data_IF_708840092134
#
_entry.id   IF_708840092134
#
_cell.length_a   1.000
_cell.length_b   1.000
_cell.length_c   1.000
_cell.angle_alpha   90.00
_cell.angle_beta   90.00
_cell.angle_gamma   90.00
#
_symmetry.space_group_name_H-M   'P 1'
#
loop_
_entity.id
_entity.type
_entity.pdbx_description
1 polymer ?
#
# COMPACT_ATOMS: atom_id res chain seq x y z
N UNK A 1 -27.54 -1.06 -4.33
CA UNK A 1 -27.28 0.06 -4.95
C UNK A 1 -28.03 1.50 -4.28
N UNK A 2 -27.63 2.21 -3.98
CA UNK A 2 -28.30 3.63 -3.39
C UNK A 2 -27.44 4.52 -2.50
N UNK A 3 -26.42 4.62 -1.87
CA UNK A 3 -25.44 5.07 -1.22
C UNK A 3 -24.54 5.83 -2.35
N UNK A 4 -23.99 7.15 -1.29
CA UNK A 4 -23.14 8.18 -1.68
C UNK A 4 -21.65 7.15 -1.32
N UNK A 5 -20.76 7.54 -1.91
CA UNK A 5 -19.32 6.63 -1.58
C UNK A 5 -18.99 8.01 -0.50
N UNK A 6 -17.92 7.50 0.24
CA UNK A 6 -17.44 7.58 1.63
C UNK A 6 -16.01 7.43 1.43
N UNK A 7 -15.48 9.16 1.64
CA UNK A 7 -14.14 9.02 1.61
C UNK A 7 -13.45 9.39 2.97
N UNK A 8 -12.79 7.92 3.35
CA UNK A 8 -12.49 8.16 4.94
C UNK A 8 -10.91 7.75 4.89
N UNK A 9 -10.29 8.35 5.83
CA UNK A 9 -8.99 8.25 6.41
C UNK A 9 -8.46 6.98 6.50
N UNK A 10 -7.39 6.14 6.20
CA UNK A 10 -7.21 4.95 6.42
C UNK A 10 -6.65 4.42 8.10
N UNK A 11 -6.67 5.11 8.88
CA UNK A 11 -6.74 5.41 10.35
C UNK A 11 -8.35 5.00 10.60
N UNK A 12 -9.28 6.00 10.33
CA UNK A 12 -10.30 5.73 10.70
C UNK A 12 -11.41 4.29 10.23
N UNK A 13 -11.04 3.90 8.89
CA UNK A 13 -11.28 2.75 8.53
C UNK A 13 -10.68 1.42 9.13
N UNK A 14 -9.22 1.53 9.75
CA UNK A 14 -8.36 0.16 10.52
C UNK A 14 -9.41 0.52 11.62
N UNK A 15 -9.49 1.56 12.42
CA UNK A 15 -10.49 1.18 13.57
C UNK A 15 -11.56 1.20 13.19
N UNK A 16 -12.58 1.06 12.35
CA UNK A 16 -13.69 1.13 11.99
C UNK A 16 -13.16 -1.24 12.10
N UNK A 17 -12.90 -1.68 11.14
CA UNK A 17 -12.58 -2.89 10.98
C UNK A 17 -12.09 -3.43 12.15
N UNK A 18 -11.15 -3.10 13.04
CA UNK A 18 -10.81 -3.50 14.43
C UNK A 18 -11.88 -3.26 15.34
N UNK A 19 -12.68 -3.13 15.51
CA UNK A 19 -13.78 -2.73 15.94
C UNK A 19 -14.99 -4.12 16.41
N UNK A 20 -14.65 -4.76 14.77
CA UNK A 20 -15.66 -5.93 14.55
C UNK A 20 -15.16 -6.99 14.72
N UNK A 21 -13.40 -7.18 14.93
CA UNK A 21 -12.47 -8.37 15.05
C UNK A 21 -12.61 -8.68 16.84
N UNK A 22 -12.44 -9.68 17.04
CA UNK A 22 -12.68 -10.07 18.89
C UNK A 22 -11.07 -10.43 18.92
N UNK A 23 -10.92 -9.52 19.86
CA UNK A 23 -9.01 -9.02 20.06
C UNK A 23 -8.32 -10.64 20.18
N UNK A 24 -8.79 -11.47 21.02
CA UNK A 24 -7.85 -13.14 21.35
C UNK A 24 -8.13 -13.45 19.91
N UNK A 25 -8.47 -13.37 18.29
CA UNK A 25 -8.42 -13.53 17.34
C UNK A 25 -6.98 -12.34 16.50
N UNK A 26 -6.94 -11.32 16.90
CA UNK A 26 -5.78 -10.56 16.79
C UNK A 26 -4.47 -10.51 17.26
N UNK A 27 -3.57 -11.16 16.67
CA UNK A 27 -2.11 -11.07 17.19
C UNK A 27 -0.97 -10.20 16.49
N UNK A 28 -1.17 -9.17 17.57
CA UNK A 28 0.19 -7.97 17.46
C UNK A 28 1.81 -8.37 17.75
N UNK A 29 2.30 -7.64 16.67
CA UNK A 29 4.11 -8.12 17.18
C UNK A 29 4.67 -9.54 16.39
N UNK A 30 3.52 -10.06 15.89
CA UNK A 30 4.06 -11.54 14.93
C UNK A 30 4.24 -11.21 13.90
N UNK A 31 5.42 -10.84 13.38
CA UNK A 31 5.82 -10.61 11.89
C UNK A 31 6.33 -11.65 11.40
N UNK A 32 5.65 -12.08 10.26
CA UNK A 32 5.45 -13.35 9.81
C UNK A 32 6.84 -13.66 9.00
N UNK A 33 7.15 -14.77 8.92
CA UNK A 33 8.36 -15.18 8.44
C UNK A 33 9.02 -16.20 7.31
N UNK A 34 8.46 -17.57 7.78
CA UNK A 34 7.93 -18.57 6.59
C UNK A 34 6.69 -19.66 6.83
N UNK A 35 6.61 -20.16 5.88
CA UNK A 35 5.93 -21.47 6.46
C UNK A 35 6.26 -22.79 5.68
N UNK A 36 5.40 -23.71 6.42
CA UNK A 36 5.87 -25.21 5.73
C UNK A 36 4.67 -26.24 6.16
N UNK A 37 4.19 -26.57 4.96
CA UNK A 37 3.69 -28.03 4.96
C UNK A 37 3.95 -29.21 5.92
N UNK A 38 2.98 -29.36 6.69
CA UNK A 38 3.53 -30.28 7.82
C UNK A 38 1.64 -31.24 7.85
N UNK A 39 2.10 -32.25 8.88
CA UNK A 39 0.33 -32.81 9.57
C UNK A 39 0.54 -32.58 10.67
N UNK A 40 -1.11 -32.53 10.96
CA UNK A 40 -1.13 -33.10 12.21
C UNK A 40 -0.63 -33.89 13.01
N UNK A 41 -0.19 -34.27 14.43
CA UNK A 41 0.47 -35.07 15.11
C UNK A 41 -0.28 -36.51 15.51
N UNK A 42 -1.42 -36.13 15.46
CA UNK A 42 -2.86 -36.92 16.04
C UNK A 42 -4.02 -37.46 15.12
N UNK A 43 -4.19 -36.82 13.90
CA UNK A 43 -4.96 -36.90 12.94
C UNK A 43 -4.11 -37.55 11.75
N UNK A 44 -2.99 -36.56 11.29
CA UNK A 44 -2.13 -37.19 10.02
C UNK A 44 -2.60 -35.96 9.01
N UNK A 45 -3.32 -35.65 9.51
CA UNK A 45 -4.57 -34.10 8.43
C UNK A 45 -3.12 -33.34 8.57
N UNK A 46 -3.62 -32.95 6.37
CA UNK A 46 -2.54 -32.07 5.72
C UNK A 46 -2.85 -30.61 7.10
N UNK A 47 -1.66 -29.93 7.08
CA UNK A 47 -2.10 -28.24 7.67
C UNK A 47 0.03 -27.62 7.61
N UNK A 48 -0.92 -26.05 7.66
CA UNK A 48 0.46 -25.18 7.10
C UNK A 48 0.93 -24.50 8.86
N UNK A 49 2.02 -24.60 9.16
CA UNK A 49 2.62 -24.30 9.95
C UNK A 49 4.00 -23.00 10.06
N UNK A 50 3.16 -22.16 10.32
CA UNK A 50 3.51 -20.73 10.24
C UNK A 50 4.80 -20.35 11.39
N UNK A 51 5.94 -19.58 10.85
CA UNK A 51 7.04 -19.64 12.02
C UNK A 51 6.65 -17.65 11.88
N UNK A 52 6.85 -17.00 13.30
CA UNK A 52 6.66 -15.68 13.21
C UNK A 52 8.47 -15.39 13.74
N UNK A 53 8.70 -13.90 13.66
CA UNK A 53 9.92 -13.36 14.10
C UNK A 53 10.62 -13.61 15.51
N UNK A 54 9.46 -13.95 16.08
CA UNK A 54 9.47 -13.41 17.61
C UNK A 54 9.62 -15.13 18.14
N UNK A 55 9.78 -16.06 17.57
CA UNK A 55 9.96 -18.00 17.60
C UNK A 55 8.89 -18.47 17.91
N UNK A 56 7.77 -17.69 17.71
CA UNK A 56 6.45 -18.69 17.93
C UNK A 56 6.04 -19.27 16.53
N UNK A 57 5.13 -20.58 16.89
CA UNK A 57 4.42 -21.10 15.86
C UNK A 57 3.13 -20.98 15.90
N UNK A 58 2.42 -20.89 14.23
CA UNK A 58 0.84 -20.98 14.26
C UNK A 58 0.58 -22.19 13.30
N UNK A 59 -0.50 -22.83 13.70
CA UNK A 59 -1.04 -24.06 12.90
C UNK A 59 -2.27 -24.06 12.45
N UNK A 60 -2.24 -23.86 11.12
CA UNK A 60 -3.92 -23.86 10.40
C UNK A 60 -4.19 -24.98 9.32
N UNK A 61 -5.39 -25.14 8.81
CA UNK A 61 -5.50 -25.74 7.46
C UNK A 61 -5.21 -24.84 6.25
N UNK A 62 -5.19 -23.69 6.57
CA UNK A 62 -4.87 -22.69 5.16
C UNK A 62 -4.12 -21.23 5.56
N UNK A 63 -3.00 -20.95 4.97
CA UNK A 63 -2.50 -19.92 4.72
C UNK A 63 -2.94 -18.89 3.90
N UNK A 64 -3.37 -17.54 4.49
CA UNK A 64 -4.39 -16.43 3.66
C UNK A 64 -3.04 -15.65 3.88
N UNK A 65 -2.03 -14.98 2.66
CA UNK A 65 -1.27 -13.65 2.66
C UNK A 65 -1.97 -13.01 2.17
N UNK A 66 -2.10 -11.58 3.35
CA UNK A 66 -3.03 -10.50 2.65
C UNK A 66 -1.91 -9.46 3.62
N UNK A 67 -1.08 -9.60 3.36
CA UNK A 67 0.47 -8.86 3.61
C UNK A 67 0.77 -7.59 2.83
N UNK A 68 0.34 -7.57 1.72
CA UNK A 68 0.35 -6.64 0.72
C UNK A 68 0.98 -6.61 -0.37
N UNK A 69 1.80 -5.05 -0.76
CA UNK A 69 2.63 -5.52 -2.29
C UNK A 69 3.74 -6.08 -2.34
N UNK A 70 4.39 -5.60 -0.63
CA UNK A 70 5.44 -6.54 -0.55
C UNK A 70 5.59 -7.93 0.25
N UNK A 71 4.44 -8.56 -0.45
CA UNK A 71 4.15 -9.79 0.32
C UNK A 71 5.51 -10.86 1.04
N UNK A 72 5.79 -11.18 1.99
CA UNK A 72 6.65 -12.29 2.33
C UNK A 72 6.06 -13.74 2.24
N UNK A 73 5.19 -13.50 2.25
CA UNK A 73 3.77 -14.88 2.04
C UNK A 73 3.92 -15.28 1.05
N UNK A 74 3.91 -14.29 0.00
CA UNK A 74 4.13 -14.65 -1.80
C UNK A 74 5.57 -14.67 -1.64
N UNK A 75 6.46 -13.92 -0.98
CA UNK A 75 8.06 -14.41 -1.60
C UNK A 75 8.29 -16.36 -1.19
N UNK A 76 7.83 -16.30 -0.03
CA UNK A 76 7.85 -18.11 0.31
C UNK A 76 7.24 -19.19 -0.19
N UNK A 77 6.28 -18.46 -0.97
CA UNK A 77 5.57 -19.30 -1.85
C UNK A 77 6.23 -19.33 -3.19
N UNK A 78 6.65 -18.51 -3.18
CA UNK A 78 7.40 -18.81 -5.00
C UNK A 78 8.99 -19.34 -4.77
N UNK A 79 9.45 -19.34 -3.46
CA UNK A 79 10.64 -20.09 -3.50
C UNK A 79 10.72 -21.37 -3.63
N UNK A 80 9.59 -21.85 -2.76
CA UNK A 80 9.00 -23.26 -2.49
C UNK A 80 8.60 -23.74 -3.84
N UNK A 81 7.79 -23.46 -4.76
CA UNK A 81 7.29 -23.62 -5.98
C UNK A 81 8.40 -23.32 -7.17
N UNK A 82 9.84 -22.44 -6.90
CA UNK A 82 10.98 -22.41 -7.70
C UNK A 82 11.44 -23.73 -7.50
N UNK A 83 11.76 -24.10 -6.40
CA UNK A 83 12.53 -25.07 -6.14
C UNK A 83 11.78 -26.27 -6.29
N UNK A 84 10.30 -26.84 -7.02
CA UNK A 84 9.54 -27.72 -7.50
C UNK A 84 9.84 -27.81 -8.87
N UNK A 85 9.86 -26.42 -9.68
CA UNK A 85 9.95 -26.18 -10.74
C UNK A 85 8.68 -25.99 -11.75
N UNK A 86 7.86 -25.52 -10.47
CA UNK A 86 6.41 -25.81 -11.15
C UNK A 86 6.13 -24.25 -11.32
N UNK A 87 6.78 -23.43 -10.46
CA UNK A 87 6.54 -21.72 -11.06
C UNK A 87 6.60 -21.07 -12.71
N UNK A 88 5.30 -20.28 -12.73
CA UNK A 88 5.72 -20.07 -14.48
C UNK A 88 6.77 -18.56 -14.13
N UNK A 89 7.68 -18.67 -15.67
CA UNK A 89 8.22 -17.72 -16.14
C UNK A 89 7.80 -16.29 -15.65
N UNK A 90 6.50 -15.96 -16.28
CA UNK A 90 6.11 -14.98 -16.37
C UNK A 90 5.85 -14.31 -14.57
N UNK A 91 5.66 -15.30 -13.91
CA UNK A 91 6.25 -14.70 -12.45
C UNK A 91 7.46 -14.55 -11.95
N UNK A 92 8.56 -14.82 -12.58
CA UNK A 92 10.16 -14.80 -11.93
C UNK A 92 10.43 -13.93 -12.89
N UNK A 93 9.75 -12.88 -13.63
CA UNK A 93 10.35 -11.46 -14.34
C UNK A 93 10.63 -10.65 -13.58
N UNK A 94 11.85 -9.85 -13.39
CA UNK A 94 12.07 -7.99 -12.81
C UNK A 94 10.75 -7.48 -12.87
N UNK A 95 10.17 -6.66 -12.72
CA UNK A 95 9.18 -5.95 -12.68
C UNK A 95 9.78 -4.20 -12.55
N UNK A 96 9.37 -3.22 -13.80
CA UNK A 96 9.57 -2.46 -13.96
C UNK A 96 8.72 -0.93 -13.30
N UNK A 97 9.06 -0.12 -12.97
CA UNK A 97 7.91 1.11 -12.71
C UNK A 97 7.95 2.02 -13.19
N UNK A 98 7.09 3.07 -13.44
CA UNK A 98 7.33 4.34 -14.02
C UNK A 98 6.60 5.69 -12.40
N UNK A 99 5.60 5.08 -12.15
CA UNK A 99 5.58 6.10 -11.52
C UNK A 99 5.86 5.86 -9.38
N UNK A 100 6.13 7.14 -9.03
CA UNK A 100 6.27 7.41 -8.04
C UNK A 100 5.51 8.09 -6.83
N UNK A 101 4.84 7.86 -6.16
CA UNK A 101 4.44 8.70 -5.07
C UNK A 101 4.26 8.90 -3.91
N UNK A 102 3.78 10.48 -4.05
CA UNK A 102 4.12 10.86 -1.92
C UNK A 102 2.68 10.88 -1.82
N UNK A 103 1.90 10.57 -0.80
CA UNK A 103 0.94 10.33 -0.12
C UNK A 103 0.73 11.01 1.58
N UNK A 104 -0.41 11.87 1.90
CA UNK A 104 -0.11 12.41 3.01
C UNK A 104 -1.94 12.67 3.22
N UNK A 105 -1.74 12.85 4.91
CA UNK A 105 -2.72 13.47 5.20
C UNK A 105 -2.69 14.79 6.44
N UNK A 106 -3.35 16.16 6.15
CA UNK A 106 -2.70 16.85 6.50
C UNK A 106 -3.63 16.86 7.92
N UNK A 107 -2.87 17.77 9.24
CA UNK A 107 -3.13 18.47 9.80
C UNK A 107 -4.72 18.99 9.90
N UNK A 108 -5.61 19.22 10.56
CA UNK A 108 -7.23 19.95 10.81
C UNK A 108 -6.54 21.18 10.45
N UNK A 109 -7.27 21.58 9.06
CA UNK A 109 -6.93 23.52 8.41
C UNK A 109 -7.91 23.86 8.66
N UNK A 110 -7.74 25.28 8.95
CA UNK A 110 -8.76 26.65 8.80
C UNK A 110 -9.52 26.44 7.67
N UNK A 111 -11.21 26.52 7.69
CA UNK A 111 -12.27 26.47 7.03
C UNK A 111 -12.17 27.61 6.43
N UNK A 112 -11.67 28.80 6.94
CA UNK A 112 -11.58 29.94 6.13
C UNK A 112 -10.59 30.11 5.11
N UNK A 113 -9.92 29.36 4.73
CA UNK A 113 -8.84 29.30 4.14
C UNK A 113 -8.96 28.45 2.87
N UNK A 114 -9.33 27.35 3.33
CA UNK A 114 -10.39 26.46 2.40
C UNK A 114 -11.32 26.06 2.66
N UNK A 115 -12.81 26.39 2.43
CA UNK A 115 -13.84 26.82 2.45
C UNK A 115 -14.75 25.69 2.17
N UNK A 116 -13.84 24.40 1.00
CA UNK A 116 -14.14 23.37 0.44
C UNK A 116 -14.41 22.24 1.93
N UNK A 117 -13.76 22.36 2.63
CA UNK A 117 -13.54 21.41 3.53
C UNK A 117 -14.71 21.44 4.38
N UNK A 118 -15.78 22.08 4.24
CA UNK A 118 -17.11 22.40 4.79
C UNK A 118 -18.22 22.02 4.60
N UNK A 119 -18.06 21.71 2.83
CA UNK A 119 -18.69 21.04 1.75
C UNK A 119 -19.38 20.12 2.30
N UNK A 120 -20.81 19.42 1.71
CA UNK A 120 -21.57 18.21 2.33
C UNK A 120 -20.84 17.36 2.04
N UNK A 121 -20.53 17.74 0.06
CA UNK A 121 -19.62 16.84 -0.35
C UNK A 121 -18.60 16.91 -0.83
N UNK A 122 -17.93 15.45 -0.75
CA UNK A 122 -15.90 15.94 -1.02
C UNK A 122 -15.87 16.41 -2.50
N UNK A 123 -15.62 17.68 -3.34
CA UNK A 123 -14.92 17.41 -4.52
C UNK A 123 -13.62 17.27 -4.74
N UNK A 124 -13.46 15.67 -5.33
CA UNK A 124 -12.03 15.22 -5.64
C UNK A 124 -11.34 15.88 -6.84
N UNK A 125 -10.51 16.19 -6.44
CA UNK A 125 -9.93 17.12 -7.73
C UNK A 125 -8.13 16.66 -7.96
N UNK A 126 -8.72 16.15 -9.38
CA UNK A 126 -6.97 15.43 -9.79
C UNK A 126 -6.42 17.12 -10.67
N UNK A 127 -5.19 17.63 -10.88
CA UNK A 127 -3.79 18.20 -11.63
C UNK A 127 -3.13 17.27 -11.98
N UNK A 128 -3.70 17.56 -13.47
CA UNK A 128 -2.80 17.03 -14.65
C UNK A 128 -1.93 18.40 -15.06
N UNK A 129 -0.40 17.76 -14.84
CA UNK A 129 0.20 19.10 -15.29
C UNK A 129 0.84 19.42 -17.04
N UNK A 130 0.59 19.85 -18.07
CA UNK A 130 0.94 19.77 -19.86
C UNK A 130 2.16 19.34 -19.85
N UNK A 131 3.15 20.28 -18.51
CA UNK A 131 4.89 20.43 -18.79
C UNK A 131 5.37 19.97 -17.61
N UNK A 132 4.50 19.15 -16.82
CA UNK A 132 5.35 18.77 -15.40
C UNK A 132 5.02 17.21 -15.38
N UNK A 133 6.20 16.23 -14.98
CA UNK A 133 5.88 15.01 -14.87
C UNK A 133 5.17 14.62 -13.61
N UNK A 134 5.04 15.62 -12.98
CA UNK A 134 3.70 15.59 -11.64
C UNK A 134 1.72 15.80 -11.99
N UNK A 135 1.48 14.55 -11.01
CA UNK A 135 0.19 14.16 -11.32
C UNK A 135 -0.49 14.31 -9.68
N UNK A 136 -1.23 15.64 -9.43
CA UNK A 136 -1.45 15.59 -7.89
C UNK A 136 -2.73 15.22 -7.42
N UNK A 137 -3.63 14.68 -6.45
CA UNK A 137 -5.14 13.98 -6.26
C UNK A 137 -5.19 15.00 -4.94
N UNK A 138 -6.14 15.63 -4.81
CA UNK A 138 -6.74 16.19 -3.52
C UNK A 138 -8.31 15.53 -3.51
N UNK A 139 -8.29 15.45 -1.98
CA UNK A 139 -9.28 15.00 -1.45
C UNK A 139 -9.68 15.35 -0.42
N UNK A 140 -10.57 16.12 -0.42
CA UNK A 140 -11.20 16.92 1.47
C UNK A 140 -11.72 15.60 1.66
N UNK A 141 -11.55 15.83 3.17
CA UNK A 141 -11.67 14.57 4.19
C UNK A 141 -12.77 15.04 5.83
N UNK A 142 -13.02 14.50 6.10
CA UNK A 142 -14.22 14.84 7.36
C UNK A 142 -13.03 15.25 8.46
N UNK A 143 -13.55 16.07 9.39
CA UNK A 143 -12.31 16.39 10.51
C UNK A 143 -11.76 18.15 9.69
N UNK A 144 -11.92 18.35 8.72
CA UNK A 144 -11.68 19.57 7.89
C UNK A 144 -9.61 19.21 7.48
N UNK A 145 -9.53 18.18 6.95
CA UNK A 145 -8.14 17.44 6.50
C UNK A 145 -8.62 17.35 4.89
N UNK A 146 -7.23 17.72 4.04
CA UNK A 146 -7.19 16.96 2.84
C UNK A 146 -6.05 15.59 2.93
N UNK A 147 -6.31 14.51 2.25
CA UNK A 147 -5.49 13.61 1.76
C UNK A 147 -5.35 14.04 0.85
N UNK A 148 -3.40 14.01 0.04
CA UNK A 148 -3.07 14.16 -0.82
C UNK A 148 -2.15 13.18 -1.09
N UNK A 149 -1.98 13.32 -2.49
CA UNK A 149 -1.23 12.05 -3.27
C UNK A 149 -0.71 13.17 -4.71
N UNK A 150 0.91 13.12 -4.72
CA UNK A 150 1.16 13.49 -5.43
C UNK A 150 2.48 12.30 -6.12
N UNK A 151 2.01 11.91 -7.99
CA UNK A 151 2.80 11.11 -8.21
C UNK A 151 3.58 11.39 -9.47
N UNK A 152 5.19 11.19 -9.13
CA UNK A 152 5.61 11.60 -10.72
C UNK A 152 5.75 10.67 -11.04
N UNK A 153 5.83 10.79 -12.70
CA UNK A 153 6.57 9.51 -13.93
C UNK A 153 7.68 10.09 -14.11
N UNK A 154 8.08 8.95 -14.00
CA UNK A 154 9.66 8.54 -14.48
C UNK A 154 10.21 8.31 -16.07
N UNK A 155 11.02 8.99 -16.70
CA UNK A 155 10.92 9.20 -17.95
C UNK A 155 11.89 7.81 -18.56
N UNK A 156 12.34 7.57 -17.99
CA UNK A 156 13.11 6.14 -17.77
C UNK A 156 12.32 4.93 -17.25
N UNK A 157 11.84 3.91 -17.04
CA UNK A 157 11.20 3.19 -16.28
C UNK A 157 12.38 2.47 -15.31
N UNK A 158 12.19 2.78 -13.98
CA UNK A 158 13.29 1.47 -13.25
C UNK A 158 12.88 0.34 -12.74
N UNK A 159 13.72 -0.89 -12.30
CA UNK A 159 13.93 -1.75 -12.21
C UNK A 159 13.37 -2.14 -10.55
N UNK A 160 13.05 -2.57 -9.57
CA UNK A 160 12.25 -2.73 -8.52
C UNK A 160 12.76 -4.15 -8.17
N UNK A 161 14.01 -4.09 -6.91
CA UNK A 161 15.36 -5.31 -6.55
C UNK A 161 13.48 -6.40 -5.75
N UNK A 162 13.00 -7.09 -6.42
CA UNK A 162 12.05 -7.87 -5.62
C UNK A 162 12.59 -8.50 -4.63
N UNK A 163 13.81 -8.46 -3.76
CA UNK A 163 14.44 -8.75 -2.84
C UNK A 163 14.56 -8.18 -1.91
N UNK A 164 14.47 -6.80 -1.73
CA UNK A 164 14.14 -5.56 -0.59
C UNK A 164 13.23 -4.95 -0.94
N UNK A 165 12.13 -5.84 -0.23
CA UNK A 165 10.72 -5.10 -0.07
C UNK A 165 10.47 -4.17 1.53
N UNK A 166 11.50 -3.76 1.75
CA UNK A 166 11.62 -2.40 2.57
C UNK A 166 10.71 -1.21 1.91
N UNK A 167 9.98 -0.66 2.25
CA UNK A 167 8.97 0.56 2.84
C UNK A 167 10.08 1.64 3.33
N UNK A 168 11.27 1.04 3.90
CA UNK A 168 11.99 1.46 4.08
C UNK A 168 13.65 2.11 3.44
N UNK A 169 13.55 1.05 1.92
CA UNK A 169 14.76 1.18 1.58
C UNK A 169 15.15 2.69 0.73
N UNK A 170 14.32 3.93 0.65
CA UNK A 170 14.46 5.15 0.98
C UNK A 170 14.26 5.83 2.19
N UNK A 171 15.73 6.36 2.93
CA UNK A 171 15.82 6.73 4.20
C UNK A 171 14.78 8.37 3.96
N UNK A 172 14.47 8.71 5.08
CA UNK A 172 14.05 10.09 4.98
C UNK A 172 14.61 11.40 4.17
N UNK A 173 15.69 11.10 3.73
CA UNK A 173 16.13 12.06 2.78
C UNK A 173 15.64 12.30 1.42
N UNK A 174 15.35 10.49 0.62
CA UNK A 174 14.47 10.50 -0.44
C UNK A 174 13.16 11.42 -0.32
N UNK A 175 12.35 11.28 0.65
CA UNK A 175 11.00 11.60 1.04
C UNK A 175 10.96 13.09 0.96
N UNK A 176 12.16 13.59 1.60
CA UNK A 176 12.66 15.10 1.69
C UNK A 176 12.71 15.55 0.34
N UNK A 177 13.44 15.22 -0.56
CA UNK A 177 14.47 15.77 -2.05
C UNK A 177 12.77 15.78 -2.51
N UNK A 178 12.13 14.81 -2.57
CA UNK A 178 10.67 15.07 -3.27
C UNK A 178 9.35 15.72 -2.93
N UNK A 179 9.67 15.88 -1.39
CA UNK A 179 9.05 17.19 -1.00
C UNK A 179 8.99 18.59 -1.22
N UNK A 180 10.22 18.39 -1.00
CA UNK A 180 11.18 19.84 -1.64
C UNK A 180 10.54 20.10 -3.01
N UNK A 181 10.71 19.10 -3.79
CA UNK A 181 10.65 19.19 -5.11
C UNK A 181 9.25 19.51 -5.60
N UNK A 182 8.11 19.28 -4.84
CA UNK A 182 6.75 18.83 -5.50
C UNK A 182 6.11 20.82 -4.62
N UNK A 183 6.70 21.41 -3.63
CA UNK A 183 6.46 22.66 -2.71
C UNK A 183 5.37 23.44 -3.70
N UNK A 184 6.12 23.83 -4.97
CA UNK A 184 5.67 24.63 -5.67
C UNK A 184 4.55 24.45 -6.47
N UNK A 185 4.44 22.97 -6.41
CA UNK A 185 3.03 22.91 -7.38
C UNK A 185 1.54 23.49 -6.87
N UNK A 186 0.80 23.74 -7.61
CA UNK A 186 -0.49 24.05 -7.14
C UNK A 186 -1.63 23.41 -6.41
N UNK A 187 -1.83 23.65 -5.38
CA UNK A 187 -2.88 23.42 -4.22
C UNK A 187 -3.88 23.32 -4.40
N UNK A 188 -4.94 22.71 -3.87
CA UNK A 188 -6.45 22.56 -4.44
C UNK A 188 -7.36 23.67 -4.35
N UNK A 189 -6.79 24.45 -3.76
CA UNK A 189 -7.58 26.51 -3.69
C UNK A 189 -7.23 27.74 -3.67
N UNK A 190 -6.00 27.09 -4.55
CA UNK A 190 -5.06 28.31 -5.07
C UNK A 190 -3.91 28.58 -3.89
N UNK A 191 -4.09 27.76 -3.06
CA UNK A 191 -2.47 27.85 -2.62
C UNK A 191 -1.57 26.67 -2.89
N UNK A 192 -0.43 26.39 -2.44
CA UNK A 192 0.58 25.59 -3.08
C UNK A 192 0.67 23.91 -2.02
N UNK A 193 0.80 23.06 -2.72
CA UNK A 193 1.34 22.03 -2.23
C UNK A 193 2.65 21.80 -0.87
N UNK A 194 3.11 22.86 -0.90
CA UNK A 194 4.24 23.27 0.28
C UNK A 194 3.20 24.05 1.16
N UNK A 195 2.24 24.40 1.35
CA UNK A 195 1.47 24.51 2.45
C UNK A 195 0.64 23.56 3.24
N UNK A 196 0.04 22.57 2.25
CA UNK A 196 -0.16 21.24 2.58
C UNK A 196 0.85 20.28 3.47
N UNK A 197 2.08 20.24 2.60
CA UNK A 197 3.09 20.00 2.91
C UNK A 197 3.60 20.21 4.58
N UNK A 198 3.17 21.17 5.30
CA UNK A 198 3.82 21.85 6.22
C UNK A 198 3.12 22.02 7.27
N UNK A 199 1.77 21.83 7.05
CA UNK A 199 0.56 21.20 7.55
C UNK A 199 0.09 19.71 7.94
N UNK A 200 1.14 18.86 7.03
CA UNK A 200 1.38 17.16 7.57
C UNK A 200 2.20 17.13 8.25
N UNK A 201 2.08 15.50 8.69
CA UNK A 201 3.06 15.09 10.24
C UNK A 201 4.01 14.49 8.92
N UNK A 202 5.54 14.96 8.82
CA UNK A 202 6.30 14.50 7.81
C UNK A 202 6.28 13.01 8.50
N UNK A 203 6.00 12.05 9.35
CA UNK A 203 6.20 10.59 9.88
C UNK A 203 5.00 9.96 9.23
N UNK A 204 3.92 10.82 8.58
CA UNK A 204 2.82 9.98 8.29
C UNK A 204 2.94 10.19 6.90
N UNK A 205 3.90 10.59 6.38
CA UNK A 205 4.44 11.24 4.24
C UNK A 205 4.67 9.61 4.14
N UNK A 206 4.04 8.61 3.04
CA UNK A 206 4.35 7.94 2.77
C UNK A 206 4.79 7.66 1.43
N UNK A 207 5.74 7.14 0.87
CA UNK A 207 6.22 7.22 -0.50
C UNK A 207 5.98 5.95 -1.17
N UNK A 208 4.97 5.89 -2.00
CA UNK A 208 4.57 4.58 -2.47
C UNK A 208 5.10 4.38 -3.87
N UNK A 209 5.87 3.18 -4.54
CA UNK A 209 5.71 3.43 -5.73
C UNK A 209 4.92 2.49 -6.43
N UNK A 210 4.33 3.02 -7.45
CA UNK A 210 3.25 2.60 -7.97
C UNK A 210 3.39 1.37 -9.53
N UNK A 211 3.73 0.07 -9.42
CA UNK A 211 3.74 -1.06 -9.97
C UNK A 211 2.73 -1.20 -10.54
N UNK A 212 2.69 -2.05 -11.72
CA UNK A 212 1.11 -2.59 -12.29
C UNK A 212 1.47 -4.44 -12.27
N UNK A 213 1.22 -5.08 -11.30
CA UNK A 213 1.75 -6.34 -11.69
C UNK A 213 0.19 -7.59 -11.27
N UNK A 214 0.28 -7.95 -12.50
CA UNK A 214 -0.62 -8.88 -12.55
C UNK A 214 0.34 -10.70 -11.93
N UNK A 215 0.20 -11.11 -10.91
CA UNK A 215 1.04 -12.04 -10.65
C UNK A 215 -0.39 -13.33 -11.21
N UNK A 216 0.47 -14.24 -12.31
CA UNK A 216 -0.45 -15.42 -12.42
C UNK A 216 -0.49 -16.45 -11.51
N UNK A 217 0.24 -16.75 -10.37
CA UNK A 217 0.51 -17.38 -9.64
C UNK A 217 -0.50 -16.88 -8.03
N UNK A 218 -1.28 -17.34 -7.77
CA UNK A 218 -1.90 -16.72 -6.39
C UNK A 218 -2.38 -17.48 -5.03
N UNK A 219 -2.32 -18.90 -5.62
CA UNK A 219 -2.01 -19.92 -5.01
C UNK A 219 -1.00 -21.16 -4.72
N UNK A 220 -1.07 -21.85 -3.66
CA UNK A 220 0.13 -23.20 -4.24
C UNK A 220 -0.30 -23.78 -2.81
N UNK A 221 -0.65 -25.53 -2.54
CA UNK A 221 -1.02 -25.99 -1.62
C UNK A 221 -1.94 -25.62 -0.98
N UNK A 222 -1.60 -25.39 0.32
CA UNK A 222 -2.60 -24.22 1.33
C UNK A 222 -2.54 -23.69 1.82
N UNK A 223 -1.71 -22.05 0.70
CA UNK A 223 -1.58 -21.25 1.02
C UNK A 223 -2.02 -20.48 -0.17
N UNK A 224 -3.11 -19.31 0.19
CA UNK A 224 -3.37 -18.31 -1.04
C UNK A 224 -3.25 -16.76 -0.74
N UNK A 225 -2.81 -16.25 -1.81
CA UNK A 225 -3.21 -15.03 -2.21
C UNK A 225 -4.14 -14.08 -2.05
N UNK A 226 -3.75 -12.53 -1.53
CA UNK A 226 -4.84 -11.99 -2.04
C UNK A 226 -4.88 -10.63 -1.81
N UNK A 227 -5.83 -9.54 -2.42
CA UNK A 227 -5.29 -8.21 -2.18
C UNK A 227 -4.04 -7.73 -3.30
N UNK A 228 -3.44 -6.72 -2.99
CA UNK A 228 -2.01 -6.31 -3.38
C UNK A 228 -1.11 -7.62 -3.07
N UNK A 229 -1.27 -8.65 -2.13
CA UNK A 229 -0.35 -9.75 -2.20
C UNK A 229 -0.25 -10.79 -3.63
N UNK A 230 -1.19 -10.48 -4.19
CA UNK A 230 -1.89 -11.31 -5.25
C UNK A 230 -1.81 -10.26 -6.76
N UNK A 231 -2.12 -9.20 -6.58
CA UNK A 231 -2.07 -8.44 -7.79
C UNK A 231 -2.17 -6.81 -7.36
N UNK A 232 -0.56 -6.21 -7.50
CA UNK A 232 -0.43 -4.65 -7.60
C UNK A 232 -1.19 -4.10 -8.62
N UNK A 233 -2.28 -3.18 -8.24
CA UNK A 233 -3.04 -2.22 -9.27
C UNK A 233 -2.39 -1.16 -9.17
N UNK A 234 -2.07 -0.39 -10.23
CA UNK A 234 -2.19 0.78 -10.52
C UNK A 234 -3.44 1.77 -10.21
N UNK A 235 -3.51 3.11 -9.88
CA UNK A 235 -4.62 4.12 -10.14
C UNK A 235 -4.37 4.68 -11.22
N UNK A 236 -4.98 5.02 -12.58
CA UNK A 236 -5.22 5.68 -13.88
C UNK A 236 -3.80 6.51 -14.19
N UNK A 237 -3.43 5.94 -15.52
CA UNK A 237 -1.97 6.58 -15.76
C UNK A 237 -1.60 5.88 -17.32
N UNK A 238 -1.98 4.56 -17.79
CA UNK A 238 -1.86 3.99 -18.75
C UNK A 238 -3.12 3.92 -19.99
N UNK A 239 -2.67 5.09 -20.91
CA UNK A 239 -3.44 4.62 -22.55
C UNK A 239 -2.45 4.09 -22.68
#
# INVERSE_FOLDING_TARGET
YGHYDLALSRPNLYNILLSQIPKDRLKLGKRFVNFQHTHHPVTGAEQVMVRCSDGTYYYGDILVGADGASSVVRQSLYRQMKEEGVLPKADQEEHQYRHVSLIGVTNPLSTKKHPDLKEKFSHFKVLLTKNSPYMCWYMPLSGCRYSWLVSRTLDVPETSNSGNADFAEWGPDATDEMSKAIRNLPGPDGGTMGELLDNTDRQTISRVILEERFFRTWYGGRTVLIGDACHKKTTCGDE
#
